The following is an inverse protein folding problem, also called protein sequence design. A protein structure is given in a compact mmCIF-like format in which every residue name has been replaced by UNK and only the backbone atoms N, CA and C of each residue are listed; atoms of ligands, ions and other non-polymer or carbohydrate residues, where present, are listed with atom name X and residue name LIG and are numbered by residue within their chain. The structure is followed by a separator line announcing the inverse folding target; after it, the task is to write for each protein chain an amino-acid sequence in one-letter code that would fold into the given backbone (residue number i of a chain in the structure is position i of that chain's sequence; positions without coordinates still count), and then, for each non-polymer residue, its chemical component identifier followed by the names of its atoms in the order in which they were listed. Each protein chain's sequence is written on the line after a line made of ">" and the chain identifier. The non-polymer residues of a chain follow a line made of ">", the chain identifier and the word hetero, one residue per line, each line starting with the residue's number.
data_IF_636942349878
#
_entry.id   IF_636942349878
#
_cell.length_a   1.000
_cell.length_b   1.000
_cell.length_c   1.000
_cell.angle_alpha   90.00
_cell.angle_beta   90.00
_cell.angle_gamma   90.00
#
_symmetry.space_group_name_H-M   'P 1'
#
loop_
_entity.id
_entity.type
_entity.pdbx_description
1 polymer ?
#
# COMPACT_ATOMS: atom_id res chain seq x y z
N UNK A 1 -18.93 -7.39 -6.68
CA UNK A 1 -17.93 -6.18 -6.51
C UNK A 1 -17.61 -6.25 -8.23
N UNK A 2 -18.07 -5.11 -8.55
CA UNK A 2 -17.59 -4.96 -9.74
C UNK A 2 -16.04 -4.15 -10.01
N UNK A 3 -15.47 -4.15 -11.26
CA UNK A 3 -14.41 -4.09 -10.99
C UNK A 3 -13.70 -2.27 -10.97
N UNK A 4 -14.86 -1.54 -10.71
CA UNK A 4 -15.28 -0.54 -10.97
C UNK A 4 -14.72 -0.18 -8.94
N UNK A 5 -16.09 -0.60 -8.53
CA UNK A 5 -15.89 -1.26 -6.77
C UNK A 5 -14.50 -1.38 -6.63
N UNK A 6 -13.98 -2.38 -7.06
CA UNK A 6 -12.65 -3.33 -6.42
C UNK A 6 -11.42 -1.83 -6.71
N UNK A 7 -11.68 -1.18 -8.14
CA UNK A 7 -10.36 0.03 -8.03
C UNK A 7 -10.63 1.27 -7.16
N UNK A 8 -11.82 1.41 -6.80
CA UNK A 8 -11.97 2.56 -5.93
C UNK A 8 -11.28 2.18 -4.11
N UNK A 9 -11.56 0.88 -4.12
CA UNK A 9 -11.08 0.24 -2.80
C UNK A 9 -9.82 -0.18 -2.85
N UNK A 10 -9.01 -0.17 -3.58
CA UNK A 10 -7.41 -0.16 -4.22
C UNK A 10 -6.78 1.01 -3.69
N UNK A 11 -7.65 2.13 -4.16
CA UNK A 11 -6.98 3.56 -4.19
C UNK A 11 -7.64 4.36 -2.89
N UNK A 12 -8.81 3.95 -2.25
CA UNK A 12 -8.53 3.67 -1.00
C UNK A 12 -7.55 2.80 0.16
N UNK A 13 -7.12 2.10 -0.17
CA UNK A 13 -6.12 1.44 0.51
C UNK A 13 -4.71 1.91 0.36
N UNK A 14 -4.64 2.62 -1.06
CA UNK A 14 -3.22 3.45 -1.08
C UNK A 14 -3.10 4.61 -0.36
N UNK A 15 -4.37 5.60 -0.42
CA UNK A 15 -4.52 6.99 0.37
C UNK A 15 -4.09 6.68 1.88
N UNK A 16 -4.28 5.37 2.12
CA UNK A 16 -4.39 5.11 3.95
C UNK A 16 -2.96 4.71 3.65
N UNK A 17 -2.19 3.96 3.45
CA UNK A 17 -0.65 3.96 3.12
C UNK A 17 -0.05 4.52 3.14
N UNK A 18 -0.08 5.68 2.09
CA UNK A 18 0.46 7.42 2.23
C UNK A 18 0.38 8.11 2.99
N UNK A 19 -0.57 8.18 3.56
CA UNK A 19 -0.85 8.61 4.71
C UNK A 19 0.04 8.67 5.80
N UNK A 20 -0.11 7.15 6.20
CA UNK A 20 0.70 6.46 7.05
C UNK A 20 2.16 6.30 6.98
N UNK A 21 2.55 6.56 5.51
CA UNK A 21 4.33 6.94 5.13
C UNK A 21 4.50 8.18 5.32
N UNK A 22 3.31 9.49 5.45
CA UNK A 22 3.65 10.97 5.28
C UNK A 22 4.27 10.84 7.29
N UNK A 23 3.08 10.50 7.92
CA UNK A 23 3.06 10.98 9.06
C UNK A 23 4.12 10.58 9.65
N UNK A 24 4.83 9.04 9.45
CA UNK A 24 5.80 8.42 9.83
C UNK A 24 7.35 9.11 9.67
N UNK A 25 7.27 9.90 8.40
CA UNK A 25 8.22 10.69 7.84
C UNK A 25 8.40 11.56 8.05
N UNK A 26 7.27 12.52 8.98
CA UNK A 26 6.89 14.04 9.20
C UNK A 26 7.48 13.80 10.86
N UNK A 27 8.26 12.40 11.48
CA UNK A 27 8.60 12.42 12.81
C UNK A 27 7.52 11.68 13.73
N UNK A 28 6.59 10.71 13.05
CA UNK A 28 5.85 10.28 14.12
C UNK A 28 6.63 8.87 14.30
N UNK A 29 6.61 8.53 15.30
CA UNK A 29 6.89 6.98 15.63
C UNK A 29 6.31 5.57 15.44
N UNK A 30 4.67 6.07 15.63
CA UNK A 30 3.49 5.23 14.89
C UNK A 30 2.34 5.84 14.30
N UNK A 31 1.59 4.91 14.02
CA UNK A 31 0.30 5.19 12.69
C UNK A 31 -0.66 4.36 13.45
N UNK A 32 -2.23 4.92 13.20
CA UNK A 32 -3.02 3.54 13.51
C UNK A 32 -3.74 3.74 12.18
N UNK A 33 -4.09 2.80 11.95
CA UNK A 33 -4.98 2.38 11.12
C UNK A 33 -5.88 1.65 11.71
N UNK A 34 -7.22 1.75 12.10
CA UNK A 34 -8.27 1.17 12.42
C UNK A 34 -7.82 0.17 13.85
N UNK A 35 -7.97 -1.33 13.49
CA UNK A 35 -7.28 -1.67 14.70
C UNK A 35 -5.96 -2.34 14.73
N UNK A 36 -5.32 -1.75 13.75
CA UNK A 36 -3.79 -1.88 13.11
C UNK A 36 -3.26 -0.69 13.59
N UNK A 37 -1.92 -0.94 14.01
CA UNK A 37 -0.54 -0.35 14.28
C UNK A 37 0.77 -0.56 13.06
N UNK A 38 0.85 0.70 13.32
CA UNK A 38 2.05 0.62 11.85
C UNK A 38 2.90 1.28 12.69
N UNK A 39 4.62 1.13 12.99
CA UNK A 39 5.72 1.59 13.35
C UNK A 39 6.45 2.69 12.30
N UNK A 40 7.25 2.99 12.89
CA UNK A 40 8.38 3.91 11.81
C UNK A 40 9.37 2.54 11.34
N UNK A 41 9.73 1.70 12.55
CA UNK A 41 10.87 0.58 11.83
C UNK A 41 10.12 -0.54 10.52
N UNK A 42 8.65 0.05 10.66
CA UNK A 42 8.05 -0.78 9.52
C UNK A 42 7.82 -0.33 8.19
N UNK A 43 8.87 1.00 8.01
CA UNK A 43 8.38 1.80 6.67
C UNK A 43 8.80 1.19 5.55
N UNK A 44 9.59 0.54 5.62
CA UNK A 44 9.86 -0.68 4.32
C UNK A 44 8.59 -1.25 4.16
N UNK A 45 8.00 -1.93 4.84
CA UNK A 45 7.00 -2.62 4.63
C UNK A 45 5.72 -1.86 3.88
N UNK A 46 5.32 -0.42 4.48
CA UNK A 46 4.74 0.40 3.83
C UNK A 46 4.82 0.73 2.40
N UNK A 47 6.22 1.02 1.98
CA UNK A 47 6.77 1.27 0.68
C UNK A 47 6.35 0.28 0.09
N UNK A 48 6.72 -1.14 0.31
CA UNK A 48 6.44 -2.08 -0.47
C UNK A 48 4.82 -2.48 -0.08
N UNK A 49 3.92 -1.93 0.72
CA UNK A 49 2.47 -2.34 0.13
C UNK A 49 1.90 -1.19 -0.76
N UNK A 50 2.36 -0.07 -0.76
CA UNK A 50 2.44 1.20 -1.41
C UNK A 50 2.70 0.70 -3.08
N UNK A 51 4.11 -0.06 -3.21
CA UNK A 51 4.68 -0.49 -4.61
C UNK A 51 3.27 -1.42 -4.98
N UNK A 52 2.40 -2.13 -4.53
CA UNK A 52 1.30 -3.39 -4.65
C UNK A 52 0.90 -3.04 -5.46
N UNK A 53 -0.30 -1.79 -3.93
CA UNK A 53 -1.24 -1.54 -4.28
C UNK A 53 -0.62 -0.66 -5.72
N UNK A 54 -0.23 -0.02 -6.08
CA UNK A 54 -0.06 0.84 -7.46
C UNK A 54 0.31 -0.14 -9.15
N UNK A 55 0.34 -1.12 -8.58
CA UNK A 55 0.80 -2.23 -9.66
C UNK A 55 -0.56 -2.86 -9.87
N UNK A 56 -1.26 -2.76 -8.59
CA UNK A 56 -2.85 -3.49 -8.77
C UNK A 56 -3.84 -2.80 -9.35
N UNK A 57 -3.49 -1.13 -9.12
CA UNK A 57 -4.27 -0.44 -10.09
C UNK A 57 -4.23 -0.38 -10.99
N UNK A 58 -2.47 -0.43 -11.81
CA UNK A 58 -2.27 -0.21 -12.99
C UNK A 58 -2.51 -1.29 -13.47
N UNK A 59 -3.02 -2.69 -13.38
CA UNK A 59 -3.35 -3.99 -13.80
C UNK A 59 -4.65 -4.15 -14.17
N UNK A 60 -5.68 -3.42 -13.40
CA UNK A 60 -6.99 -3.27 -13.40
C UNK A 60 -7.53 -2.09 -14.13
N UNK A 61 -6.83 -1.33 -14.37
CA UNK A 61 -6.69 0.24 -15.58
C UNK A 61 -6.49 -0.43 -16.95
N UNK A 62 -5.40 -1.38 -16.73
CA UNK A 62 -4.60 -1.35 -18.25
C UNK A 62 -5.24 -3.13 -18.94
N UNK A 63 -5.93 -3.50 -18.16
CA UNK A 63 -6.41 -4.70 -18.14
C UNK A 63 -5.52 -6.04 -18.25
N UNK A 64 -4.33 -6.22 -17.73
CA UNK A 64 -3.34 -7.00 -17.43
C UNK A 64 -1.53 -7.07 -17.72
N UNK A 65 -1.40 -5.99 -17.92
CA UNK A 65 0.31 -6.05 -18.16
C UNK A 65 0.98 -6.27 -16.95
N UNK A 66 1.47 -7.27 -16.98
CA UNK A 66 2.36 -8.57 -16.04
C UNK A 66 3.44 -7.91 -15.24
N UNK A 67 3.79 -7.70 -14.49
CA UNK A 67 4.89 -7.57 -13.38
C UNK A 67 5.33 -8.09 -12.16
N UNK A 68 5.72 -8.85 -12.32
CA UNK A 68 6.50 -9.94 -11.22
C UNK A 68 6.48 -9.27 -9.65
N UNK A 69 5.67 -10.28 -8.71
CA UNK A 69 5.85 -10.61 -6.96
C UNK A 69 7.59 -10.18 -6.87
N UNK A 70 7.87 -9.50 -5.92
CA UNK A 70 9.04 -9.56 -5.39
C UNK A 70 8.94 -10.05 -3.77
N UNK A 71 9.32 -11.00 -3.74
CA UNK A 71 9.43 -12.10 -2.53
C UNK A 71 10.33 -11.33 -1.43
N UNK A 72 9.82 -10.39 -0.63
CA UNK A 72 11.28 -9.85 0.24
C UNK A 72 11.00 -10.74 1.28
N UNK A 73 12.23 -11.60 1.26
CA UNK A 73 12.75 -12.89 2.07
C UNK A 73 13.50 -11.65 3.48
N UNK A 74 12.77 -11.15 4.85
CA UNK A 74 13.53 -10.63 5.52
C UNK A 74 14.52 -12.25 6.28
N UNK A 75 15.74 -11.34 6.27
CA UNK A 75 16.44 -12.18 7.25
C UNK A 75 17.40 -11.19 7.95
#
# INVERSE_FOLDING_TARGET
>A
MTADEKLQKLREQLAYVEKAIFAIQNGAQEYSIGTRRIRKADLSLLYQERDRLEREIEALENGGGIFKVAVFEGR
#
